data_IF_353380351564
#
_entry.id   IF_353380351564
#
_cell.length_a   1.000
_cell.length_b   1.000
_cell.length_c   1.000
_cell.angle_alpha   90.00
_cell.angle_beta   90.00
_cell.angle_gamma   90.00
#
_symmetry.space_group_name_H-M   'P 1'
#
loop_
_entity.id
_entity.type
_entity.pdbx_description
1 polymer ?
#
# COMPACT_ATOMS: atom_id res chain seq x y z
N UNK A 1 -22.85 47.17 -35.24
CA UNK A 1 -22.94 45.34 -34.71
C UNK A 1 -22.51 45.44 -33.38
N UNK A 2 -22.75 45.47 -32.66
CA UNK A 2 -22.17 45.41 -30.96
C UNK A 2 -22.33 44.45 -30.85
N UNK A 3 -21.47 43.11 -30.98
CA UNK A 3 -20.89 41.60 -30.06
C UNK A 3 -21.00 41.72 -28.87
N UNK A 4 -22.05 41.40 -27.95
CA UNK A 4 -21.97 41.59 -26.67
C UNK A 4 -20.52 40.91 -26.73
N UNK A 5 -19.46 41.15 -25.71
CA UNK A 5 -18.36 40.19 -25.50
C UNK A 5 -19.25 38.94 -24.41
N UNK A 6 -18.84 37.41 -24.94
CA UNK A 6 -19.33 36.24 -24.58
C UNK A 6 -18.91 36.44 -23.25
N UNK A 7 -19.56 36.35 -21.32
CA UNK A 7 -18.69 36.34 -20.65
C UNK A 7 -18.40 34.84 -20.76
N UNK A 8 -17.09 34.35 -20.90
CA UNK A 8 -16.17 33.52 -20.40
C UNK A 8 -16.05 33.72 -18.68
N UNK A 9 -16.82 32.74 -17.94
CA UNK A 9 -16.72 32.69 -16.73
C UNK A 9 -15.19 32.93 -16.17
N UNK A 10 -14.31 33.37 -16.08
CA UNK A 10 -13.19 33.70 -15.55
C UNK A 10 -12.95 33.69 -13.95
N UNK A 11 -13.25 32.63 -13.48
CA UNK A 11 -12.90 32.05 -12.40
C UNK A 11 -11.83 31.68 -12.01
N UNK A 12 -10.53 31.79 -12.54
CA UNK A 12 -9.04 31.66 -12.09
C UNK A 12 -8.50 33.13 -12.10
N UNK A 13 -8.07 33.36 -10.87
CA UNK A 13 -7.31 35.06 -10.71
C UNK A 13 -6.08 34.23 -10.01
N UNK A 14 -5.25 35.17 -10.48
CA UNK A 14 -3.58 34.96 -10.52
C UNK A 14 -3.17 36.06 -9.58
N UNK A 15 -2.55 36.16 -8.33
CA UNK A 15 -2.28 37.32 -8.09
C UNK A 15 -0.53 37.58 -7.53
N UNK A 16 0.10 38.15 -8.09
CA UNK A 16 1.54 38.36 -7.88
C UNK A 16 2.41 39.36 -7.31
N UNK A 17 2.48 39.37 -6.22
CA UNK A 17 3.10 40.28 -5.49
C UNK A 17 4.88 40.14 -5.64
N UNK A 18 5.37 41.50 -5.87
CA UNK A 18 6.93 41.33 -6.21
C UNK A 18 7.25 42.26 -5.47
N UNK A 19 8.52 42.14 -4.31
CA UNK A 19 8.72 42.49 -3.54
C UNK A 19 10.23 42.44 -3.42
N UNK A 20 10.65 43.38 -2.21
CA UNK A 20 12.22 43.26 -2.41
C UNK A 20 12.37 42.68 -1.04
N UNK A 21 13.66 41.37 -1.27
CA UNK A 21 14.39 40.97 -0.30
C UNK A 21 14.31 41.82 1.22
N UNK A 22 13.55 41.25 2.22
CA UNK A 22 13.93 41.98 3.67
C UNK A 22 15.14 41.82 3.87
N UNK A 23 15.74 43.11 4.77
CA UNK A 23 16.83 43.17 5.47
C UNK A 23 16.90 41.75 6.68
N UNK A 24 18.00 41.20 7.44
CA UNK A 24 18.57 40.23 8.28
C UNK A 24 17.18 39.88 9.08
N UNK A 25 16.92 41.37 9.85
CA UNK A 25 15.70 41.53 10.93
C UNK A 25 14.61 42.06 10.17
N UNK A 26 13.91 41.60 9.04
CA UNK A 26 12.49 42.74 8.71
C UNK A 26 12.61 41.19 8.13
N UNK A 27 10.69 41.31 8.48
CA UNK A 27 9.62 39.80 8.04
C UNK A 27 8.60 40.44 6.84
N UNK A 28 8.73 39.75 5.93
CA UNK A 28 7.34 40.52 5.38
C UNK A 28 6.69 39.20 5.39
N UNK A 29 5.09 39.58 6.07
CA UNK A 29 4.39 38.64 5.72
C UNK A 29 2.90 39.79 5.40
N UNK A 30 1.88 38.30 4.71
CA UNK A 30 0.79 39.03 4.48
C UNK A 30 -0.68 37.55 4.76
N UNK A 31 -1.20 38.16 4.70
CA UNK A 31 -2.64 37.58 4.95
C UNK A 31 -3.31 37.16 4.00
N UNK A 32 -3.83 35.79 3.46
CA UNK A 32 -4.93 35.58 2.95
C UNK A 32 -6.29 35.37 3.37
N UNK A 33 -7.48 35.81 3.47
CA UNK A 33 -8.65 36.06 4.48
C UNK A 33 -9.47 35.09 3.82
N UNK A 34 -9.62 34.30 4.06
CA UNK A 34 -11.49 33.58 3.63
C UNK A 34 -12.80 34.36 4.55
N UNK A 35 -13.81 34.18 4.14
CA UNK A 35 -14.95 34.98 5.17
C UNK A 35 -16.39 34.17 4.53
N UNK A 36 -16.77 33.10 5.35
CA UNK A 36 -18.32 33.51 4.56
C UNK A 36 -19.19 34.10 5.24
N UNK A 37 -19.70 34.40 4.15
CA UNK A 37 -21.17 35.40 4.85
C UNK A 37 -22.12 34.45 5.88
N UNK A 38 -22.19 33.61 5.59
CA UNK A 38 -23.16 32.88 6.43
C UNK A 38 -23.02 32.82 7.93
N UNK A 39 -21.58 33.17 8.36
CA UNK A 39 -20.81 33.78 10.00
C UNK A 39 -20.95 34.87 10.09
N UNK A 40 -21.03 35.93 9.26
CA UNK A 40 -21.06 37.20 9.75
C UNK A 40 -21.80 37.93 10.62
N UNK A 41 -23.10 37.11 11.03
CA UNK A 41 -23.26 37.84 12.80
C UNK A 41 -23.10 36.96 13.83
N UNK A 42 -21.93 36.29 13.85
CA UNK A 42 -21.14 35.64 14.43
C UNK A 42 -19.66 36.13 15.25
N UNK A 43 -19.02 36.32 13.82
CA UNK A 43 -17.54 37.06 13.95
C UNK A 43 -17.43 38.26 13.70
N UNK A 44 -17.04 38.40 15.64
CA UNK A 44 -16.60 39.66 16.32
C UNK A 44 -15.39 40.23 15.64
N UNK A 45 -14.47 39.58 15.28
CA UNK A 45 -13.35 40.07 14.44
C UNK A 45 -12.58 39.28 13.74
N UNK A 46 -11.67 39.82 12.34
CA UNK A 46 -11.00 39.13 11.52
C UNK A 46 -9.94 38.46 11.79
N UNK A 47 -9.86 37.02 11.27
CA UNK A 47 -8.86 36.42 11.76
C UNK A 47 -7.08 37.08 11.05
N UNK A 48 -6.86 38.08 11.55
CA UNK A 48 -5.99 38.63 10.57
C UNK A 48 -4.58 39.59 11.78
N UNK A 49 -3.40 39.56 11.43
CA UNK A 49 -2.34 40.46 12.26
C UNK A 49 -2.56 39.54 13.53
N UNK A 50 -2.20 40.46 14.40
CA UNK A 50 -2.02 40.00 16.03
C UNK A 50 -3.64 38.96 16.11
N UNK A 51 -4.01 39.19 15.89
CA UNK A 51 -5.49 37.64 16.45
C UNK A 51 -5.20 36.91 15.60
N UNK A 52 -4.92 36.41 14.09
CA UNK A 52 -4.54 35.41 13.87
C UNK A 52 -2.75 35.06 14.39
N UNK A 53 -2.55 35.89 15.23
CA UNK A 53 -0.86 35.49 15.72
C UNK A 53 -1.15 34.66 16.92
N UNK A 54 -2.23 35.25 18.13
CA UNK A 54 -2.69 34.90 18.73
C UNK A 54 -3.61 33.49 19.15
N UNK A 55 -4.03 33.40 17.77
CA UNK A 55 -4.95 31.98 17.46
C UNK A 55 -4.06 31.09 16.93
N UNK A 56 -3.26 31.52 16.41
CA UNK A 56 -1.86 29.91 15.61
C UNK A 56 -1.89 29.82 16.98
N UNK A 57 -0.45 31.02 18.38
CA UNK A 57 0.39 30.34 19.31
C UNK A 57 -0.61 28.93 19.92
N UNK A 58 -2.14 30.03 20.40
CA UNK A 58 -2.96 29.17 21.07
C UNK A 58 -3.04 27.72 20.27
N UNK A 59 -3.15 27.45 19.18
CA UNK A 59 -3.67 26.46 18.46
C UNK A 59 -2.09 25.49 18.26
N UNK A 60 -1.16 26.26 18.27
CA UNK A 60 0.27 25.24 18.61
C UNK A 60 0.35 24.37 19.82
N UNK A 61 -0.35 25.25 21.04
CA UNK A 61 -0.08 24.75 22.50
C UNK A 61 -0.75 23.45 22.63
N UNK A 62 -2.32 23.65 22.12
CA UNK A 62 -3.17 22.88 22.00
C UNK A 62 -2.79 21.33 21.27
N UNK A 63 -2.28 21.57 20.15
CA UNK A 63 -1.16 20.48 19.63
C UNK A 63 0.04 19.60 19.92
N UNK A 64 0.29 20.43 21.24
CA UNK A 64 1.30 20.12 21.28
C UNK A 64 1.58 18.89 23.04
N UNK A 65 0.00 19.80 23.40
CA UNK A 65 -0.25 19.34 24.58
C UNK A 65 -1.07 17.59 23.91
N UNK A 66 -2.16 18.19 23.42
CA UNK A 66 -2.51 16.70 22.52
C UNK A 66 -1.66 15.65 21.70
N UNK A 67 -0.76 15.99 21.73
CA UNK A 67 0.78 15.02 21.05
C UNK A 67 0.82 14.12 22.10
N UNK A 68 1.59 15.32 23.20
CA UNK A 68 2.12 14.37 24.43
C UNK A 68 1.26 13.74 25.33
N UNK A 69 -0.29 14.08 25.68
CA UNK A 69 -1.40 12.75 25.73
C UNK A 69 -1.72 11.68 25.05
N UNK A 70 -1.72 11.82 23.98
CA UNK A 70 -1.88 10.75 22.56
C UNK A 70 -0.11 9.74 22.84
N UNK A 71 0.73 10.21 22.65
CA UNK A 71 1.42 9.55 22.16
C UNK A 71 3.02 9.22 23.25
N UNK A 72 2.72 9.95 24.76
CA UNK A 72 3.39 9.99 25.82
C UNK A 72 5.28 9.83 25.54
N UNK A 73 5.38 11.09 24.36
CA UNK A 73 6.93 10.63 24.23
C UNK A 73 8.02 10.85 25.84
N UNK A 74 7.43 11.90 26.23
CA UNK A 74 8.46 12.53 27.20
C UNK A 74 8.57 11.75 27.96
N UNK A 75 7.63 10.53 28.71
CA UNK A 75 7.92 9.56 29.55
C UNK A 75 8.77 8.29 29.34
N UNK A 76 8.97 8.33 27.79
CA UNK A 76 9.27 6.78 27.15
C UNK A 76 11.05 7.16 27.12
N UNK A 77 11.73 5.55 27.11
CA UNK A 77 13.13 5.90 27.15
C UNK A 77 13.59 6.46 25.74
N UNK A 78 15.06 6.60 25.72
CA UNK A 78 15.38 6.97 24.75
C UNK A 78 15.00 8.43 23.69
N UNK A 79 13.95 9.10 24.41
CA UNK A 79 13.01 10.41 23.52
C UNK A 79 13.90 11.31 24.40
N UNK A 80 14.44 12.38 23.46
CA UNK A 80 15.28 13.44 22.99
C UNK A 80 14.14 14.47 22.17
N UNK A 81 14.83 15.81 23.12
CA UNK A 81 13.77 17.04 22.34
C UNK A 81 13.54 16.88 20.88
N UNK A 82 15.12 16.48 20.14
CA UNK A 82 14.76 16.35 18.86
C UNK A 82 14.04 15.16 17.94
N UNK A 83 14.02 13.91 18.63
CA UNK A 83 13.34 12.68 18.36
C UNK A 83 11.86 13.38 18.68
N UNK A 84 11.74 13.61 19.68
CA UNK A 84 10.01 14.78 19.55
C UNK A 84 9.84 15.52 18.28
N UNK A 85 10.50 16.44 18.07
CA UNK A 85 10.06 17.25 17.13
C UNK A 85 10.68 16.60 15.84
N UNK A 86 10.91 15.82 15.70
CA UNK A 86 10.77 14.70 14.56
C UNK A 86 9.53 13.95 14.81
N UNK A 87 9.16 12.96 15.68
CA UNK A 87 7.68 12.52 15.48
C UNK A 87 6.73 13.52 15.77
N UNK A 88 6.72 14.92 15.52
CA UNK A 88 5.74 15.61 15.20
C UNK A 88 5.43 15.98 13.96
N UNK A 89 6.87 16.39 13.58
CA UNK A 89 6.92 17.11 11.90
C UNK A 89 6.23 15.68 11.28
N UNK A 90 6.61 14.31 11.58
CA UNK A 90 6.07 12.86 10.79
C UNK A 90 4.70 13.23 11.07
N UNK A 91 4.40 13.10 11.83
CA UNK A 91 2.71 13.26 12.56
C UNK A 91 1.89 14.50 11.52
N UNK A 92 2.66 15.70 11.56
CA UNK A 92 1.91 16.59 10.70
C UNK A 92 2.00 16.54 9.17
N UNK A 93 3.51 16.06 8.83
CA UNK A 93 3.17 15.71 7.19
C UNK A 93 2.56 14.48 6.96
N UNK A 94 1.88 13.52 7.37
CA UNK A 94 1.11 12.50 7.30
C UNK A 94 -0.20 13.29 7.25
N UNK A 95 -0.67 13.57 8.05
CA UNK A 95 -2.14 14.39 8.31
C UNK A 95 -1.71 15.20 7.16
N UNK A 96 -1.34 16.45 7.22
CA UNK A 96 -0.69 17.42 5.78
C UNK A 96 -0.79 16.61 4.55
N UNK A 97 -0.80 15.57 4.37
CA UNK A 97 -0.62 15.14 3.20
C UNK A 97 -1.80 14.28 2.71
N UNK A 98 -3.30 14.66 3.67
CA UNK A 98 -4.62 14.16 3.33
C UNK A 98 -5.28 15.36 2.53
N UNK A 99 -5.80 14.50 1.53
CA UNK A 99 -6.16 15.37 -0.33
C UNK A 99 -7.38 14.90 -0.22
N UNK A 100 -8.42 16.03 -0.96
CA UNK A 100 -9.87 15.33 -1.38
C UNK A 100 -9.18 15.36 -2.63
N UNK A 101 -10.10 14.27 -3.39
CA UNK A 101 -9.49 13.88 -5.24
C UNK A 101 -11.07 13.72 -5.51
N UNK A 102 -11.52 14.50 -6.90
CA UNK A 102 -12.41 13.99 -7.95
C UNK A 102 -12.10 13.67 -9.48
N UNK A 103 -12.93 12.83 -9.65
CA UNK A 103 -13.21 12.47 -11.15
C UNK A 103 -13.07 11.41 -11.18
N UNK A 104 -12.62 10.30 -12.56
CA UNK A 104 -13.31 8.98 -13.00
C UNK A 104 -11.85 8.51 -13.15
N UNK A 105 -11.65 6.99 -12.69
CA UNK A 105 -10.77 5.86 -13.26
C UNK A 105 -11.08 5.27 -14.56
N UNK A 106 -9.62 5.36 -14.81
CA UNK A 106 -9.66 4.29 -16.12
C UNK A 106 -9.67 2.54 -15.88
N UNK A 107 -10.45 1.75 -15.93
CA UNK A 107 -10.40 0.41 -15.26
C UNK A 107 -10.72 -0.46 -16.46
N UNK A 108 -9.45 -1.74 -16.60
CA UNK A 108 -10.19 -2.60 -17.58
C UNK A 108 -10.34 -4.45 -17.34
N UNK A 109 -11.03 -5.48 -17.59
CA UNK A 109 -11.22 -5.90 -17.38
C UNK A 109 -10.43 -7.33 -18.19
N UNK A 110 -9.34 -8.38 -17.61
CA UNK A 110 -8.68 -9.46 -18.14
C UNK A 110 -7.56 -8.45 -18.99
N UNK A 111 -7.88 -8.99 -19.96
CA UNK A 111 -7.21 -8.68 -21.50
C UNK A 111 -7.92 -7.60 -22.37
N UNK A 112 -8.60 -6.56 -21.87
CA UNK A 112 -9.82 -5.65 -22.23
C UNK A 112 -8.30 -4.72 -22.98
N UNK A 113 -8.50 -4.23 -24.28
CA UNK A 113 -7.96 -3.56 -25.08
C UNK A 113 -8.22 -1.82 -24.70
N UNK A 114 -9.56 -1.57 -24.57
CA UNK A 114 -9.36 -0.12 -24.47
C UNK A 114 -10.11 -0.29 -23.01
N UNK A 115 -9.90 0.62 -22.28
CA UNK A 115 -9.97 0.87 -20.79
C UNK A 115 -11.51 1.23 -20.78
N UNK A 116 -12.68 0.97 -19.53
CA UNK A 116 -13.89 1.98 -19.79
C UNK A 116 -13.52 2.87 -18.80
N UNK A 117 -14.16 3.96 -18.95
CA UNK A 117 -14.31 5.17 -17.68
C UNK A 117 -15.51 4.64 -16.40
N UNK A 118 -14.93 4.63 -15.25
CA UNK A 118 -15.92 4.26 -13.85
C UNK A 118 -16.63 5.58 -13.81
N UNK A 119 -17.45 5.40 -13.14
CA UNK A 119 -18.25 6.45 -12.32
C UNK A 119 -17.71 7.76 -12.04
N UNK A 120 -17.51 8.85 -12.01
CA UNK A 120 -17.48 10.00 -11.58
C UNK A 120 -18.03 10.30 -9.75
N UNK A 121 -16.44 10.23 -9.08
CA UNK A 121 -16.34 10.20 -7.68
C UNK A 121 -15.46 11.34 -6.62
N UNK A 122 -15.39 10.39 -5.42
CA UNK A 122 -14.55 11.76 -4.85
C UNK A 122 -13.80 10.50 -3.63
N UNK A 123 -12.75 10.90 -3.67
CA UNK A 123 -11.80 10.57 -2.44
C UNK A 123 -10.95 11.10 -1.81
N UNK A 124 -11.12 10.75 -0.35
CA UNK A 124 -10.78 11.58 0.67
C UNK A 124 -9.51 10.80 1.04
N UNK A 125 -8.17 11.00 0.96
CA UNK A 125 -7.41 10.11 1.58
C UNK A 125 -5.91 10.54 1.59
N UNK A 126 -5.12 9.90 2.87
CA UNK A 126 -4.18 10.24 2.72
C UNK A 126 -3.05 9.78 1.35
N UNK A 127 -2.12 10.35 1.06
CA UNK A 127 -1.25 10.15 -0.45
C UNK A 127 0.53 9.23 0.75
N UNK A 128 1.19 8.68 -0.29
CA UNK A 128 2.47 7.95 0.30
C UNK A 128 3.66 9.23 0.08
N UNK A 129 3.56 10.10 -0.65
CA UNK A 129 3.83 10.99 -1.23
C UNK A 129 3.55 12.52 -1.92
N UNK A 130 3.53 13.29 -1.30
CA UNK A 130 2.90 15.13 -1.66
C UNK A 130 3.66 14.86 -3.29
N UNK A 131 4.56 14.70 -3.50
CA UNK A 131 5.91 15.54 -4.49
C UNK A 131 5.58 13.95 -5.38
N UNK A 132 5.61 12.74 -5.49
CA UNK A 132 6.07 11.72 -6.16
C UNK A 132 4.67 10.86 -6.35
N UNK A 133 3.85 10.93 -5.71
CA UNK A 133 2.56 9.69 -5.15
C UNK A 133 1.51 10.47 -4.83
N UNK A 134 0.76 11.90 -5.30
CA UNK A 134 0.07 12.47 -4.94
C UNK A 134 -1.51 12.03 -4.91
N UNK A 135 -1.95 10.88 -4.44
CA UNK A 135 -3.11 10.16 -4.84
C UNK A 135 -3.28 8.72 -3.82
N UNK A 136 -4.02 8.08 -4.17
CA UNK A 136 -5.03 7.08 -3.01
C UNK A 136 -4.17 5.85 -3.72
N UNK A 137 -3.13 5.59 -2.31
CA UNK A 137 -3.26 3.74 -2.71
C UNK A 137 -3.92 2.85 -1.92
N UNK A 138 -4.05 1.86 -2.04
CA UNK A 138 -5.07 1.04 -1.23
C UNK A 138 -4.26 0.28 -0.16
N UNK A 139 -3.11 -0.10 -0.24
CA UNK A 139 -2.54 -0.65 0.57
C UNK A 139 -1.88 0.15 1.84
N UNK A 140 -0.93 1.28 1.58
CA UNK A 140 -0.69 1.95 1.78
C UNK A 140 -1.33 3.07 2.92
N UNK A 141 -3.03 3.15 2.64
CA UNK A 141 -3.59 3.68 3.04
C UNK A 141 -4.01 3.30 4.52
N UNK A 142 -3.77 1.69 4.78
CA UNK A 142 -3.97 0.72 6.14
C UNK A 142 -3.16 1.26 7.34
N UNK A 143 -1.70 1.25 6.40
CA UNK A 143 -0.62 2.09 7.25
C UNK A 143 -0.22 3.28 7.86
N UNK A 144 -1.15 4.41 6.76
CA UNK A 144 -1.18 5.84 7.27
C UNK A 144 -2.16 5.74 8.45
N UNK A 145 -3.52 4.89 8.60
CA UNK A 145 -4.17 4.97 9.04
C UNK A 145 -4.28 4.22 10.60
N UNK A 146 -3.35 3.53 10.79
CA UNK A 146 -2.92 3.02 11.94
C UNK A 146 -2.11 4.63 13.02
N UNK A 147 -1.79 5.45 12.21
CA UNK A 147 -1.37 6.59 12.94
C UNK A 147 -1.94 7.93 12.89
N UNK A 148 -2.96 7.89 11.85
CA UNK A 148 -4.44 9.27 12.09
C UNK A 148 -5.28 8.90 12.78
N UNK A 149 -5.48 7.46 13.33
CA UNK A 149 -6.72 6.48 14.09
C UNK A 149 -5.93 7.19 15.76
N UNK A 150 -4.96 6.85 15.65
CA UNK A 150 -4.61 7.46 17.18
C UNK A 150 -4.50 8.94 17.62
N UNK A 151 -4.49 9.84 16.37
CA UNK A 151 -4.94 11.10 16.57
C UNK A 151 -5.78 11.12 16.68
N UNK A 152 -7.06 11.11 15.27
CA UNK A 152 -8.39 11.37 15.13
C UNK A 152 -9.30 10.45 14.43
N UNK A 153 -9.98 9.13 15.36
CA UNK A 153 -10.47 8.37 14.74
C UNK A 153 -11.46 8.63 13.75
N UNK A 154 -12.07 9.82 13.65
CA UNK A 154 -12.82 10.22 12.84
C UNK A 154 -12.42 10.44 11.42
N UNK A 155 -11.55 11.11 11.31
CA UNK A 155 -10.42 11.38 9.96
C UNK A 155 -10.44 9.82 9.23
N UNK A 156 -10.09 9.02 10.32
CA UNK A 156 -10.25 7.83 9.38
C UNK A 156 -11.17 6.96 9.30
N UNK A 157 -12.33 7.09 10.38
CA UNK A 157 -13.73 6.62 9.35
C UNK A 157 -13.98 7.20 8.53
N UNK A 158 -14.04 8.55 7.60
CA UNK A 158 -14.43 9.22 6.59
C UNK A 158 -13.41 8.62 5.60
N UNK A 159 -11.99 8.44 5.72
CA UNK A 159 -10.86 7.75 4.56
C UNK A 159 -11.92 6.51 3.89
N UNK A 160 -11.47 5.78 5.35
CA UNK A 160 -12.53 4.20 5.17
C UNK A 160 -13.63 4.02 4.36
N UNK A 161 -14.49 5.19 4.57
CA UNK A 161 -16.18 5.13 3.96
C UNK A 161 -15.83 5.45 2.89
N UNK A 162 -15.19 6.71 2.39
CA UNK A 162 -14.24 6.94 1.24
C UNK A 162 -14.05 5.84 0.22
N UNK A 163 -12.90 5.36 0.49
CA UNK A 163 -12.25 4.12 -0.13
C UNK A 163 -13.41 2.70 -0.36
N UNK A 164 -14.48 2.41 0.52
CA UNK A 164 -15.30 1.67 0.53
C UNK A 164 -16.73 2.26 -0.57
N UNK A 165 -16.79 3.54 -0.93
CA UNK A 165 -17.62 4.23 -1.91
C UNK A 165 -16.81 3.60 -3.33
N UNK A 166 -15.49 3.68 -3.03
CA UNK A 166 -14.83 2.93 -4.39
C UNK A 166 -15.34 1.72 -5.09
N UNK A 167 -15.62 0.83 -4.31
CA UNK A 167 -16.40 -0.42 -4.07
C UNK A 167 -17.28 -0.62 -5.89
N UNK A 168 -16.68 -1.58 -6.09
CA UNK A 168 -17.95 -1.88 -7.65
C UNK A 168 -18.83 -3.12 -7.01
N UNK A 169 -19.31 -3.18 -8.41
CA UNK A 169 -20.69 -4.18 -7.94
C UNK A 169 -20.33 -5.72 -7.47
N UNK A 170 -18.71 -6.05 -7.89
CA UNK A 170 -18.07 -7.07 -7.88
C UNK A 170 -17.34 -7.48 -6.53
N UNK A 171 -17.27 -5.99 -5.67
CA UNK A 171 -16.42 -5.81 -4.38
C UNK A 171 -15.09 -5.64 -4.67
N UNK A 172 -14.94 -5.24 -5.62
CA UNK A 172 -13.38 -5.02 -5.88
C UNK A 172 -13.08 -3.42 -5.82
N UNK A 173 -11.47 -2.62 -5.01
CA UNK A 173 -11.07 -1.55 -5.43
C UNK A 173 -9.89 -1.31 -6.05
N UNK A 174 -9.81 -0.36 -6.87
CA UNK A 174 -8.36 -0.14 -7.28
C UNK A 174 -7.33 0.29 -6.40
N UNK A 175 -6.35 -0.88 -7.15
CA UNK A 175 -5.15 -0.73 -5.53
C UNK A 175 -4.95 0.96 -6.14
N UNK A 176 -4.82 1.72 -6.68
CA UNK A 176 -4.18 2.90 -7.27
C UNK A 176 -5.38 3.73 -7.80
N UNK A 177 -5.90 4.84 -6.96
CA UNK A 177 -7.28 5.56 -7.14
C UNK A 177 -6.12 6.92 -7.78
N UNK A 178 -6.65 6.96 -9.11
CA UNK A 178 -6.33 7.98 -10.03
C UNK A 178 -7.45 8.51 -10.72
N UNK A 179 -7.91 10.17 -10.14
CA UNK A 179 -9.13 10.48 -10.39
C UNK A 179 -8.74 12.04 -11.20
N UNK A 180 -9.44 12.15 -12.68
CA UNK A 180 -9.20 13.53 -13.17
C UNK A 180 -7.42 13.88 -13.97
N UNK A 181 -7.53 14.94 -13.95
CA UNK A 181 -6.63 14.98 -15.27
C UNK A 181 -5.09 15.08 -14.54
N UNK A 182 -5.04 15.86 -13.35
CA UNK A 182 -4.46 16.63 -12.64
C UNK A 182 -3.53 15.21 -12.03
N UNK A 183 -4.29 14.37 -11.77
CA UNK A 183 -3.88 13.42 -10.97
C UNK A 183 -2.93 12.46 -12.10
N UNK A 184 -3.80 12.17 -13.05
CA UNK A 184 -3.22 11.03 -14.87
C UNK A 184 -1.80 12.04 -14.66
N UNK A 185 -1.49 13.18 -14.71
CA UNK A 185 -0.66 13.88 -15.54
C UNK A 185 1.10 13.65 -14.38
N UNK A 186 0.83 13.08 -13.38
CA UNK A 186 1.67 12.57 -12.48
C UNK A 186 2.13 10.90 -12.21
N UNK A 187 1.26 10.09 -13.71
CA UNK A 187 1.27 8.85 -13.65
C UNK A 187 2.16 8.04 -14.92
N UNK A 188 2.66 7.70 -15.38
CA UNK A 188 3.33 7.06 -16.77
C UNK A 188 1.98 5.99 -17.29
N UNK A 189 1.91 6.24 -18.56
CA UNK A 189 0.39 5.61 -19.34
C UNK A 189 0.13 4.16 -18.92
N UNK A 190 1.61 3.70 -19.05
CA UNK A 190 1.04 2.06 -18.48
C UNK A 190 1.04 1.85 -16.96
N UNK A 191 1.00 2.60 -16.22
CA UNK A 191 0.02 2.80 -15.11
C UNK A 191 -1.04 2.93 -14.35
N UNK A 192 -1.72 4.27 -15.31
CA UNK A 192 -2.85 4.87 -15.18
C UNK A 192 -4.12 3.33 -15.64
N UNK A 193 -4.27 2.70 -16.41
CA UNK A 193 -5.40 1.56 -16.51
C UNK A 193 -4.96 0.39 -15.33
N UNK A 194 -6.32 0.63 -14.34
CA UNK A 194 -6.34 -0.68 -13.13
C UNK A 194 -7.29 -1.82 -13.88
N UNK A 195 -6.53 -2.53 -13.26
CA UNK A 195 -7.59 -4.16 -13.52
C UNK A 195 -8.07 -4.53 -12.64
N UNK A 196 -9.39 -5.01 -12.58
CA UNK A 196 -10.56 -5.87 -12.00
C UNK A 196 -9.77 -6.86 -11.42
N UNK A 197 -9.05 -7.55 -12.02
CA UNK A 197 -8.42 -8.87 -11.37
C UNK A 197 -7.61 -8.71 -10.46
N UNK A 198 -6.66 -7.60 -10.48
CA UNK A 198 -5.42 -7.43 -9.81
C UNK A 198 -6.00 -6.79 -8.08
N UNK A 199 -5.52 -7.21 -7.12
CA UNK A 199 -5.76 -7.43 -6.19
C UNK A 199 -4.39 -6.29 -4.97
N UNK A 200 -4.90 -5.85 -4.22
CA UNK A 200 -3.78 -5.53 -2.98
C UNK A 200 -3.28 -5.88 -1.83
N UNK A 201 -2.72 -5.83 -0.76
CA UNK A 201 -2.62 -6.14 0.29
C UNK A 201 -4.22 -5.68 1.42
N UNK A 202 -5.02 -6.26 1.86
CA UNK A 202 -6.02 -5.64 1.99
C UNK A 202 -5.90 -4.87 3.97
N UNK A 203 -4.68 -4.06 3.75
CA UNK A 203 -4.44 -3.12 4.95
C UNK A 203 -5.29 -2.72 6.50
N UNK A 204 -6.66 -2.27 5.15
CA UNK A 204 -7.43 -1.88 6.15
C UNK A 204 -8.16 -2.64 7.65
N UNK A 205 -8.00 -3.87 7.22
CA UNK A 205 -7.84 -4.92 8.57
C UNK A 205 -7.20 -4.67 9.55
N UNK A 206 -5.53 -4.00 9.36
CA UNK A 206 -4.66 -3.59 10.35
C UNK A 206 -5.69 -2.41 11.52
N UNK A 207 -6.01 -1.08 10.55
CA UNK A 207 -6.78 -0.27 11.02
C UNK A 207 -7.80 -0.74 11.62
N UNK A 208 -8.60 -1.56 11.32
CA UNK A 208 -9.88 -2.00 11.97
C UNK A 208 -9.41 -2.82 13.11
N UNK A 209 -8.53 -3.76 12.90
CA UNK A 209 -8.30 -4.64 14.39
C UNK A 209 -8.28 -3.28 15.16
N UNK A 210 -6.94 -2.27 15.20
CA UNK A 210 -6.67 -1.49 16.12
C UNK A 210 -8.10 -0.42 16.49
N UNK A 211 -8.95 -0.23 15.66
CA UNK A 211 -10.23 0.81 15.94
C UNK A 211 -10.73 -0.35 17.01
N UNK A 212 -10.84 -1.53 17.21
CA UNK A 212 -11.80 -2.50 17.78
C UNK A 212 -11.26 -2.63 19.06
N UNK A 213 -9.71 -2.83 19.00
CA UNK A 213 -9.33 -2.42 20.65
C UNK A 213 -8.88 -1.85 21.46
N UNK A 214 -9.57 -0.47 20.39
CA UNK A 214 -9.20 0.76 21.03
C UNK A 214 -10.44 1.41 21.55
N UNK A 215 -11.32 0.98 20.99
CA UNK A 215 -13.31 1.69 21.20
C UNK A 215 -13.77 0.73 22.07
N UNK A 216 -14.21 1.00 22.98
CA UNK A 216 -14.79 0.23 24.04
C UNK A 216 -16.32 -0.12 23.86
N UNK A 217 -16.71 1.14 23.01
CA UNK A 217 -18.35 1.30 22.88
C UNK A 217 -19.11 0.43 21.63
N UNK A 218 -18.20 0.49 20.75
CA UNK A 218 -18.50 -0.47 19.36
C UNK A 218 -19.25 0.17 18.23
N UNK A 219 -19.91 1.83 18.68
CA UNK A 219 -20.42 2.51 17.61
C UNK A 219 -20.47 2.79 16.34
N UNK A 220 -18.63 2.40 16.46
CA UNK A 220 -17.95 2.75 14.92
C UNK A 220 -18.32 2.04 13.92
N UNK A 221 -18.63 0.97 14.17
CA UNK A 221 -19.09 0.02 13.01
C UNK A 221 -20.57 -0.47 13.13
N UNK A 222 -21.09 0.26 12.45
CA UNK A 222 -22.26 -0.08 11.82
C UNK A 222 -22.65 -1.55 10.48
N UNK A 223 -23.52 -1.76 10.66
CA UNK A 223 -24.19 -2.64 9.62
C UNK A 223 -23.80 -2.79 8.22
N UNK A 224 -24.08 -1.09 7.80
CA UNK A 224 -23.70 -1.14 6.16
C UNK A 224 -22.27 -0.82 5.72
N UNK A 225 -21.73 -0.82 6.69
CA UNK A 225 -19.78 -0.87 6.74
C UNK A 225 -19.39 -1.93 7.07
N UNK A 226 -19.72 -3.06 7.69
CA UNK A 226 -19.20 -4.21 7.69
C UNK A 226 -19.83 -5.44 6.47
N UNK A 227 -21.11 -4.88 5.55
CA UNK A 227 -21.74 -5.49 4.66
C UNK A 227 -20.71 -5.00 3.26
N UNK A 228 -20.21 -3.87 3.19
CA UNK A 228 -19.22 -3.12 2.29
C UNK A 228 -18.39 -3.97 2.24
N UNK A 229 -17.49 -3.87 3.56
CA UNK A 229 -16.03 -4.46 4.27
C UNK A 229 -16.09 -6.50 3.97
N UNK A 230 -17.37 -7.10 3.84
CA UNK A 230 -17.81 -8.32 3.62
C UNK A 230 -18.15 -8.51 2.40
N UNK A 231 -18.51 -7.51 1.21
CA UNK A 231 -18.31 -7.67 0.46
C UNK A 231 -16.87 -7.18 -0.81
N UNK A 232 -15.92 -6.59 0.02
CA UNK A 232 -14.83 -6.64 -0.53
C UNK A 232 -13.90 -7.95 0.10
N UNK A 233 -14.24 -8.03 1.14
CA UNK A 233 -13.43 -9.61 1.78
C UNK A 233 -14.07 -10.99 1.13
N UNK A 234 -15.37 -11.07 0.32
CA UNK A 234 -15.36 -11.65 -0.57
C UNK A 234 -15.05 -11.83 -1.70
N UNK A 235 -14.88 -10.93 -2.49
CA UNK A 235 -14.03 -10.64 -3.87
C UNK A 235 -12.55 -11.06 -3.60
N UNK A 236 -11.76 -11.12 -2.70
CA UNK A 236 -10.75 -11.75 -2.58
C UNK A 236 -10.88 -12.96 -2.33
N UNK A 237 -11.78 -13.79 -1.84
CA UNK A 237 -12.38 -15.13 -1.82
C UNK A 237 -12.57 -16.19 -3.27
N UNK A 238 -13.41 -15.13 -3.51
CA UNK A 238 -13.69 -15.44 -5.12
C UNK A 238 -12.54 -15.57 -6.39
N UNK A 239 -11.95 -14.33 -6.05
CA UNK A 239 -10.88 -14.02 -7.54
C UNK A 239 -9.45 -14.30 -7.14
N UNK A 240 -8.65 -13.98 -6.07
CA UNK A 240 -7.51 -14.50 -5.76
C UNK A 240 -7.24 -16.38 -4.92
N UNK A 241 -8.34 -16.82 -4.91
CA UNK A 241 -8.05 -18.04 -4.18
C UNK A 241 -7.51 -19.17 -4.96
N UNK A 242 -6.76 -20.21 -4.61
CA UNK A 242 -5.96 -20.96 -5.33
C UNK A 242 -6.38 -22.07 -5.88
N UNK A 243 -5.27 -22.94 -6.48
CA UNK A 243 -5.32 -23.92 -6.89
C UNK A 243 -6.18 -25.16 -5.78
N UNK A 244 -6.13 -25.15 -5.07
CA UNK A 244 -5.94 -26.21 -3.56
C UNK A 244 -6.88 -25.36 -2.27
N UNK A 245 -7.49 -26.10 -1.44
CA UNK A 245 -8.28 -25.84 -0.59
C UNK A 245 -7.01 -24.80 0.87
N UNK A 246 -7.40 -23.76 0.76
CA UNK A 246 -7.33 -23.02 1.86
C UNK A 246 -5.52 -22.14 1.69
N UNK A 247 -5.75 -21.99 0.17
CA UNK A 247 -4.40 -21.47 -0.59
C UNK A 247 -5.10 -20.12 -1.40
N UNK A 248 -3.66 -19.22 -1.82
CA UNK A 248 -4.15 -17.64 -2.22
C UNK A 248 -3.21 -17.78 -3.06
N UNK A 249 -3.65 -17.24 -3.97
CA UNK A 249 -2.39 -16.75 -5.32
C UNK A 249 -3.04 -15.36 -6.04
N UNK A 250 -1.67 -13.93 -5.64
CA UNK A 250 -2.04 -13.09 -6.35
C UNK A 250 -2.05 -13.28 -7.79
N UNK A 251 -2.95 -12.57 -8.35
CA UNK A 251 -3.23 -12.17 -9.90
C UNK A 251 -2.37 -11.40 -10.46
N UNK A 252 -2.39 -11.41 -11.56
CA UNK A 252 -1.79 -10.09 -12.49
C UNK A 252 0.14 -10.40 -12.51
N UNK A 253 0.71 -11.28 -12.48
CA UNK A 253 2.08 -11.65 -12.60
C UNK A 253 2.24 -12.01 -14.34
N UNK A 254 3.21 -11.47 -14.80
CA UNK A 254 3.26 -11.97 -16.43
C UNK A 254 3.94 -13.15 -16.25
N UNK A 255 3.63 -14.16 -16.93
CA UNK A 255 3.87 -15.58 -17.47
C UNK A 255 5.22 -15.32 -18.57
N UNK A 256 4.70 -14.44 -19.56
CA UNK A 256 5.17 -14.14 -20.71
C UNK A 256 6.24 -13.41 -21.06
N UNK A 257 6.41 -12.91 -19.68
CA UNK A 257 7.75 -11.52 -19.88
C UNK A 257 9.22 -12.42 -20.10
N UNK A 258 10.33 -11.93 -21.02
CA UNK A 258 10.94 -12.23 -21.50
C UNK A 258 12.34 -11.35 -20.80
N UNK A 259 11.77 -10.14 -20.63
CA UNK A 259 13.01 -9.18 -19.87
C UNK A 259 12.72 -9.04 -18.31
N UNK A 260 12.30 -9.64 -17.67
CA UNK A 260 12.20 -9.70 -16.51
C UNK A 260 13.03 -10.57 -15.79
N UNK A 261 13.92 -10.91 -14.89
CA UNK A 261 14.56 -12.00 -14.41
C UNK A 261 13.80 -12.77 -13.57
N UNK A 262 13.47 -12.42 -12.80
CA UNK A 262 11.70 -12.98 -12.39
C UNK A 262 10.41 -11.93 -12.21
N UNK A 263 9.23 -12.72 -12.76
CA UNK A 263 8.40 -11.60 -13.09
C UNK A 263 7.69 -10.93 -12.43
N UNK A 264 7.45 -9.66 -11.83
CA UNK A 264 6.99 -8.92 -10.73
C UNK A 264 5.75 -9.39 -10.30
N UNK A 265 5.30 -9.00 -8.97
CA UNK A 265 3.84 -9.49 -8.37
C UNK A 265 3.15 -7.93 -7.42
N UNK A 266 3.24 -6.68 -8.70
CA UNK A 266 2.74 -5.44 -8.71
C UNK A 266 1.55 -5.51 -7.41
N UNK A 267 0.78 -6.84 -7.04
CA UNK A 267 -0.62 -6.84 -6.98
C UNK A 267 -0.21 -7.21 -5.44
N UNK A 268 0.85 -7.25 -4.76
CA UNK A 268 1.41 -7.93 -3.52
C UNK A 268 1.81 -6.44 -2.94
N UNK A 269 2.50 -5.64 -3.31
CA UNK A 269 2.46 -4.53 -2.84
C UNK A 269 4.21 -4.74 -2.74
N UNK A 270 5.26 -5.67 -3.06
CA UNK A 270 6.13 -6.41 -2.84
C UNK A 270 6.75 -6.38 -4.29
N UNK A 271 7.14 -5.10 -4.70
CA UNK A 271 7.22 -5.28 -6.63
C UNK A 271 7.75 -6.31 -7.18
N UNK A 272 9.03 -6.53 -7.19
CA UNK A 272 10.40 -7.76 -7.24
C UNK A 272 10.14 -8.44 -6.40
N UNK A 273 9.60 -8.66 -4.77
CA UNK A 273 10.16 -9.77 -4.53
C UNK A 273 10.25 -10.96 -4.96
N UNK A 274 10.94 -11.57 -5.33
CA UNK A 274 11.47 -12.94 -6.11
C UNK A 274 10.58 -14.09 -5.10
N UNK A 275 9.65 -14.43 -6.99
CA UNK A 275 8.57 -15.54 -6.29
C UNK A 275 8.97 -16.80 -7.32
N UNK A 276 7.81 -17.59 -7.44
CA UNK A 276 8.08 -18.85 -8.77
C UNK A 276 8.86 -18.17 -9.93
N UNK A 277 9.91 -19.17 -10.38
CA UNK A 277 10.49 -18.06 -11.41
C UNK A 277 9.37 -18.21 -12.76
N UNK A 278 8.81 -19.45 -12.88
CA UNK A 278 7.45 -19.36 -14.14
C UNK A 278 6.46 -19.71 -13.20
N UNK A 279 5.41 -18.01 -13.54
CA UNK A 279 4.36 -18.18 -13.32
C UNK A 279 3.18 -19.13 -14.00
N UNK A 280 2.50 -19.39 -12.61
CA UNK A 280 1.25 -20.62 -13.09
C UNK A 280 0.21 -20.87 -11.95
N UNK A 281 -0.92 -21.26 -12.43
CA UNK A 281 -2.07 -21.36 -11.73
C UNK A 281 -1.65 -22.24 -10.57
N UNK A 282 -0.70 -23.14 -10.34
CA UNK A 282 0.09 -23.95 -9.21
C UNK A 282 0.24 -23.01 -8.15
N UNK A 283 0.56 -21.99 -8.35
CA UNK A 283 1.45 -21.11 -7.26
C UNK A 283 0.72 -20.90 -5.84
N UNK A 284 1.10 -21.03 -5.21
CA UNK A 284 0.68 -20.84 -3.34
C UNK A 284 1.80 -19.31 -2.91
N UNK A 285 0.99 -18.48 -2.81
CA UNK A 285 1.26 -16.93 -1.93
C UNK A 285 1.03 -16.82 -0.82
N UNK A 286 2.45 -17.05 0.09
CA UNK A 286 2.57 -17.21 1.65
C UNK A 286 1.66 -16.05 2.31
N UNK A 287 2.11 -14.85 1.98
CA UNK A 287 1.85 -13.80 2.37
C UNK A 287 0.25 -13.19 2.46
N UNK A 288 -0.88 -13.62 0.92
CA UNK A 288 -2.09 -13.28 0.52
C UNK A 288 -2.77 -14.26 1.94
N UNK A 289 -2.46 -15.78 1.81
CA UNK A 289 -2.47 -16.42 2.50
C UNK A 289 -3.06 -15.86 4.25
N UNK A 290 -1.72 -15.31 4.79
CA UNK A 290 -1.94 -14.51 5.78
C UNK A 290 -2.90 -13.52 5.91
N UNK A 291 -2.95 -12.45 4.83
CA UNK A 291 -4.00 -11.53 4.84
C UNK A 291 -5.13 -11.73 4.96
N UNK A 292 -5.41 -13.09 4.43
CA UNK A 292 -6.99 -13.54 4.46
C UNK A 292 -7.20 -14.27 6.06
N UNK A 293 -6.13 -15.16 6.34
CA UNK A 293 -6.14 -15.16 7.64
C UNK A 293 -6.53 -13.83 8.79
N UNK A 294 -5.87 -12.89 8.75
CA UNK A 294 -6.19 -11.52 9.43
C UNK A 294 -7.33 -11.11 9.50
N UNK A 295 -7.70 -11.19 8.10
CA UNK A 295 -9.16 -10.33 7.30
C UNK A 295 -10.05 -10.94 7.83
N UNK A 296 -10.32 -12.70 7.81
CA UNK A 296 -11.11 -13.75 8.18
C UNK A 296 -11.47 -13.13 9.79
N UNK A 297 -10.32 -13.46 10.52
CA UNK A 297 -10.26 -12.72 11.80
C UNK A 297 -11.41 -11.69 12.61
N UNK A 298 -10.84 -10.84 11.76
CA UNK A 298 -11.31 -9.20 12.01
C UNK A 298 -13.17 -9.53 11.54
N UNK A 299 -13.32 -9.86 10.08
CA UNK A 299 -14.86 -9.82 9.89
C UNK A 299 -15.64 -10.68 11.20
N UNK A 300 -14.95 -11.66 10.92
CA UNK A 300 -15.38 -12.78 12.08
C UNK A 300 -15.89 -12.08 13.40
N UNK A 301 -15.33 -11.08 14.03
CA UNK A 301 -15.01 -10.61 15.19
C UNK A 301 -15.84 -9.54 15.12
N UNK A 302 -16.27 -8.69 13.94
CA UNK A 302 -17.25 -7.21 13.75
C UNK A 302 -18.83 -8.26 13.81
N UNK A 303 -18.70 -9.83 13.28
CA UNK A 303 -20.26 -10.23 12.83
C UNK A 303 -20.61 -10.62 14.49
N UNK A 304 -19.61 -11.19 15.04
CA UNK A 304 -20.24 -11.78 16.46
C UNK A 304 -20.00 -10.69 17.18
N UNK A 305 -19.91 -9.42 17.56
CA UNK A 305 -20.34 -7.72 17.75
C UNK A 305 -21.67 -7.23 17.77
N UNK A 306 -21.95 -7.13 16.02
CA UNK A 306 -23.04 -6.75 15.99
C UNK A 306 -24.60 -7.73 15.96
N UNK A 307 -24.24 -9.09 15.75
CA UNK A 307 -25.04 -9.93 16.24
C UNK A 307 -25.41 -11.04 17.34
N UNK A 308 -24.34 -10.39 18.44
CA UNK A 308 -24.24 -10.71 19.52
C UNK A 308 -24.10 -12.47 19.85
N UNK A 309 -23.19 -13.10 18.84
CA UNK A 309 -22.79 -14.49 18.70
C UNK A 309 -21.54 -14.88 18.79
N UNK A 310 -21.25 -15.78 19.86
CA UNK A 310 -19.75 -16.13 20.09
C UNK A 310 -19.15 -16.80 18.83
N UNK A 311 -19.43 -17.25 17.96
CA UNK A 311 -18.89 -17.88 16.40
C UNK A 311 -20.01 -17.34 15.87
N UNK A 312 -19.34 -17.66 13.97
CA UNK A 312 -19.94 -17.20 12.36
C UNK A 312 -19.03 -17.89 11.83
N UNK A 313 -19.67 -17.69 10.39
CA UNK A 313 -18.95 -18.90 9.46
C UNK A 313 -17.36 -18.16 9.32
N UNK A 314 -17.62 -16.91 9.30
CA UNK A 314 -15.91 -16.23 9.10
C UNK A 314 -15.14 -16.67 10.15
N UNK A 315 -15.15 -16.62 11.15
CA UNK A 315 -14.53 -17.31 12.58
C UNK A 315 -14.57 -18.68 12.39
N UNK A 316 -14.83 -19.40 11.75
CA UNK A 316 -15.20 -21.11 11.54
C UNK A 316 -14.14 -21.27 10.41
N UNK A 317 -13.51 -20.35 9.20
CA UNK A 317 -12.84 -20.47 8.52
C UNK A 317 -11.72 -19.87 9.21
N UNK A 318 -11.49 -18.88 9.57
CA UNK A 318 -10.58 -17.98 10.24
C UNK A 318 -9.46 -19.76 11.14
N UNK A 319 -10.39 -19.95 11.99
CA UNK A 319 -9.83 -21.33 12.55
C UNK A 319 -8.94 -22.13 11.61
N UNK A 320 -9.76 -22.30 10.30
CA UNK A 320 -9.37 -23.35 9.70
C UNK A 320 -7.62 -22.58 9.35
N UNK A 321 -7.90 -21.32 8.73
CA UNK A 321 -6.27 -20.81 8.34
C UNK A 321 -5.69 -20.36 9.25
N UNK A 322 -5.61 -20.07 10.66
CA UNK A 322 -5.02 -20.23 11.78
C UNK A 322 -4.77 -21.70 12.45
N UNK A 323 -4.99 -22.81 11.64
CA UNK A 323 -4.47 -24.04 11.58
C UNK A 323 -2.97 -24.32 11.22
N UNK A 324 -1.97 -24.39 12.17
CA UNK A 324 -0.49 -24.25 12.13
C UNK A 324 -0.29 -25.56 11.13
N UNK A 325 -0.53 -26.65 11.57
CA UNK A 325 -0.34 -28.17 10.39
C UNK A 325 -0.96 -27.97 9.44
N UNK A 326 -1.52 -26.81 9.07
CA UNK A 326 -2.42 -26.84 7.48
C UNK A 326 -1.46 -25.83 6.96
N UNK A 327 -1.08 -24.37 7.80
CA UNK A 327 -0.37 -23.61 7.44
C UNK A 327 1.13 -24.33 6.82
N UNK A 328 1.87 -25.34 7.58
CA UNK A 328 2.65 -25.97 7.56
C UNK A 328 2.65 -26.60 6.06
N UNK A 329 1.79 -27.59 6.51
CA UNK A 329 1.60 -28.63 5.36
C UNK A 329 1.78 -27.64 3.52
N UNK A 330 1.16 -26.50 3.62
CA UNK A 330 0.78 -25.84 2.80
C UNK A 330 2.10 -24.97 2.46
N UNK A 331 3.09 -24.53 3.12
CA UNK A 331 3.89 -23.19 3.61
C UNK A 331 5.21 -23.57 3.89
N UNK A 332 5.16 -24.45 4.93
CA UNK A 332 6.49 -25.05 5.51
C UNK A 332 7.20 -25.85 4.58
N UNK A 333 8.33 -25.26 4.39
CA UNK A 333 9.45 -26.13 3.75
C UNK A 333 10.85 -26.81 4.72
N UNK A 334 10.48 -28.20 5.03
CA UNK A 334 11.80 -28.71 5.95
C UNK A 334 13.49 -28.45 5.27
N UNK A 335 12.95 -28.94 4.03
CA UNK A 335 14.61 -28.74 3.35
C UNK A 335 15.26 -27.48 3.30
N UNK A 336 14.52 -26.40 3.41
CA UNK A 336 14.85 -25.22 3.86
C UNK A 336 14.82 -24.24 5.39
N UNK A 337 13.88 -25.11 5.81
CA UNK A 337 13.36 -24.76 7.23
C UNK A 337 12.64 -23.29 7.28
N UNK A 338 12.15 -22.77 6.43
CA UNK A 338 11.43 -21.46 6.11
C UNK A 338 10.12 -21.78 5.72
N UNK A 339 9.18 -20.90 6.21
CA UNK A 339 7.82 -20.43 5.84
C UNK A 339 8.06 -20.18 3.81
N UNK A 340 7.64 -20.54 3.07
CA UNK A 340 7.94 -19.88 1.28
C UNK A 340 6.48 -19.99 0.79
N UNK A 341 6.92 -19.35 -0.42
CA UNK A 341 5.71 -19.85 -1.20
C UNK A 341 6.18 -20.74 -1.90
N UNK A 342 4.93 -21.55 -2.75
CA UNK A 342 5.25 -22.25 -3.81
C UNK A 342 4.83 -22.03 -5.26
N UNK A 343 5.45 -22.54 -6.18
CA UNK A 343 4.98 -22.92 -8.11
C UNK A 343 6.07 -23.52 -8.50
N UNK A 344 6.17 -23.48 -10.32
CA UNK A 344 7.45 -23.93 -10.38
C UNK A 344 8.39 -22.69 -11.14
N UNK A 345 9.50 -23.45 -10.34
CA UNK A 345 11.16 -22.98 -9.98
C UNK A 345 11.92 -23.33 -10.60
N UNK A 346 12.86 -22.43 -10.60
CA UNK A 346 14.41 -22.22 -10.80
C UNK A 346 15.06 -21.43 -10.23
N UNK A 347 16.26 -21.61 -9.55
CA UNK A 347 17.17 -20.50 -9.15
C UNK A 347 18.38 -19.97 -10.55
N UNK A 348 17.97 -21.07 -11.61
CA UNK A 348 19.11 -21.46 -12.81
C UNK A 348 18.42 -19.92 -14.00
N UNK A 349 18.40 -18.68 -13.28
CA UNK A 349 18.08 -17.75 -14.29
C UNK A 349 19.08 -16.89 -14.56
N UNK A 350 19.62 -16.05 -15.86
CA UNK A 350 19.96 -14.95 -15.90
C UNK A 350 19.72 -14.17 -17.01
N UNK A 351 19.93 -12.60 -16.89
CA UNK A 351 19.85 -11.52 -17.90
C UNK A 351 21.00 -12.12 -18.89
N UNK A 352 20.60 -12.39 -20.10
CA UNK A 352 22.37 -12.17 -21.50
C UNK A 352 21.39 -10.48 -22.22
N UNK A 353 22.50 -10.36 -22.41
CA UNK A 353 22.38 -9.37 -23.94
C UNK A 353 22.55 -10.12 -25.07
N UNK A 354 21.37 -9.30 -26.07
CA UNK A 354 21.39 -10.16 -27.06
C UNK A 354 21.21 -9.20 -28.41
N UNK A 355 21.54 -8.60 -29.51
CA UNK A 355 21.61 -8.08 -30.22
C UNK A 355 20.10 -7.76 -30.80
N UNK A 356 19.68 -6.67 -31.50
CA UNK A 356 18.24 -6.40 -31.67
C UNK A 356 18.26 -5.97 -33.23
N UNK A 357 16.96 -7.24 -33.63
CA UNK A 357 16.92 -7.27 -34.96
C UNK A 357 18.30 -8.34 -35.56
N UNK A 358 17.77 -8.61 -37.09
CA UNK A 358 18.75 -8.90 -37.96
C UNK A 358 19.98 -7.86 -38.59
N UNK A 359 20.80 -8.45 -38.64
CA UNK A 359 22.30 -7.51 -39.38
C UNK A 359 21.69 -6.85 -41.03
N UNK A 360 21.80 -5.74 -40.88
CA UNK A 360 21.84 -4.76 -41.62
C UNK A 360 23.16 -5.25 -42.89
N UNK A 361 22.62 -5.80 -43.67
CA UNK A 361 23.22 -6.02 -44.40
C UNK A 361 24.17 -5.07 -45.43
N UNK A 362 23.65 -4.10 -45.96
CA UNK A 362 24.07 -2.68 -46.23
C UNK A 362 25.20 -1.97 -45.31
N UNK A 363 25.17 -2.21 -44.22
CA UNK A 363 25.95 -1.46 -42.95
C UNK A 363 26.91 -2.65 -41.85
N UNK A 364 27.69 -3.25 -42.50
CA UNK A 364 28.49 -4.06 -41.49
C UNK A 364 29.07 -3.44 -39.64
N UNK A 365 29.35 -2.04 -40.15
CA UNK A 365 30.43 -1.81 -39.18
C UNK A 365 29.37 -0.76 -38.16
N UNK A 366 28.19 -0.68 -38.40
CA UNK A 366 27.23 0.12 -37.33
C UNK A 366 27.29 -0.92 -35.82
N UNK A 367 27.63 -0.10 -35.16
CA UNK A 367 27.11 -0.94 -33.83
C UNK A 367 25.64 -1.18 -33.56
N UNK A 368 25.31 -2.66 -33.49
CA UNK A 368 23.71 -2.98 -33.65
C UNK A 368 23.14 -2.76 -31.77
N UNK A 369 21.95 -2.29 -32.03
CA UNK A 369 21.24 -2.00 -30.66
C UNK A 369 21.52 -3.63 -30.17
N UNK A 370 21.29 -3.55 -28.71
CA UNK A 370 21.12 -4.41 -27.77
C UNK A 370 20.49 -4.53 -26.76
N UNK A 371 19.76 -5.26 -26.32
CA UNK A 371 18.48 -5.52 -25.12
C UNK A 371 18.79 -6.74 -24.20
N UNK A 372 18.88 -6.85 -23.16
CA UNK A 372 18.83 -7.73 -22.09
C UNK A 372 17.72 -8.51 -22.27
N UNK A 373 17.56 -10.27 -22.14
CA UNK A 373 16.57 -11.27 -22.57
C UNK A 373 16.93 -12.34 -21.05
N UNK A 374 16.12 -12.53 -20.02
CA UNK A 374 16.06 -13.55 -19.01
C UNK A 374 16.11 -14.93 -20.41
N UNK A 375 17.15 -15.68 -19.74
CA UNK A 375 17.41 -16.75 -20.38
C UNK A 375 17.77 -18.21 -19.07
N UNK A 376 17.09 -19.22 -18.91
CA UNK A 376 16.84 -20.40 -18.61
C UNK A 376 18.13 -21.45 -18.53
N UNK A 377 19.25 -21.42 -17.29
CA UNK A 377 20.57 -21.63 -17.40
C UNK A 377 20.51 -23.44 -17.39
N UNK A 378 19.58 -23.89 -16.48
CA UNK A 378 19.47 -25.32 -16.62
C UNK A 378 17.77 -25.70 -16.54
N UNK A 379 17.65 -25.96 -17.31
CA UNK A 379 16.09 -26.45 -17.57
C UNK A 379 15.94 -27.40 -16.80
N UNK A 380 16.79 -28.82 -16.21
CA UNK A 380 16.66 -29.87 -15.59
C UNK A 380 16.02 -29.47 -14.16
N UNK A 381 16.73 -28.38 -13.62
CA UNK A 381 16.18 -28.10 -12.41
C UNK A 381 14.91 -26.96 -12.15
N UNK A 382 13.95 -26.92 -13.64
CA UNK A 382 13.00 -26.50 -13.49
C UNK A 382 11.50 -27.48 -12.74
N UNK A 383 10.69 -26.89 -11.56
CA UNK A 383 9.96 -27.79 -10.85
C UNK A 383 9.58 -27.12 -10.44
N UNK A 384 7.92 -27.95 -9.66
CA UNK A 384 7.50 -27.41 -8.80
C UNK A 384 7.78 -27.96 -7.08
N UNK A 385 8.42 -26.35 -6.68
CA UNK A 385 9.29 -26.66 -5.13
C UNK A 385 8.62 -25.23 -4.48
N UNK A 386 8.98 -25.59 -3.34
CA UNK A 386 9.03 -24.29 -2.09
C UNK A 386 10.23 -23.44 -3.10
N UNK A 387 10.21 -22.28 -3.01
CA UNK A 387 10.66 -21.23 -3.39
C UNK A 387 11.87 -20.85 -2.38
N UNK A 388 13.16 -20.81 -2.95
CA UNK A 388 13.87 -20.47 -1.72
C UNK A 388 14.54 -19.18 -1.44
N UNK A 389 13.83 -18.20 -1.34
CA UNK A 389 13.51 -16.96 -1.12
C UNK A 389 13.41 -16.37 0.73
N UNK A 390 14.19 -16.62 1.48
CA UNK A 390 14.21 -15.93 2.69
C UNK A 390 14.18 -14.47 2.63
N UNK A 391 12.65 -13.42 3.39
CA UNK A 391 12.96 -12.60 3.67
C UNK A 391 11.77 -11.66 4.24
N UNK A 392 10.93 -10.69 3.36
CA UNK A 392 9.63 -10.34 4.33
C UNK A 392 8.73 -11.36 4.01
N UNK A 393 8.70 -11.63 2.80
CA UNK A 393 7.18 -13.17 2.58
C UNK A 393 7.35 -14.04 3.66
N UNK A 394 8.69 -14.63 4.23
CA UNK A 394 8.71 -15.87 4.92
C UNK A 394 8.35 -15.03 6.31
N UNK A 395 8.40 -14.20 6.48
CA UNK A 395 7.96 -13.71 7.98
C UNK A 395 6.13 -13.41 8.09
N UNK A 396 6.12 -13.25 6.96
CA UNK A 396 4.16 -13.07 7.31
C UNK A 396 3.70 -13.77 8.32
N UNK A 397 3.90 -15.19 7.93
CA UNK A 397 2.75 -16.24 9.68
C UNK A 397 3.00 -15.01 11.46
N UNK A 398 4.62 -14.89 10.98
CA UNK A 398 4.84 -13.93 12.41
C UNK A 398 4.41 -12.58 12.70
N UNK A 399 4.23 -11.73 11.50
CA UNK A 399 4.14 -10.44 11.07
C UNK A 399 2.23 -10.39 11.52
N UNK A 400 1.58 -11.80 11.06
CA UNK A 400 -0.10 -11.55 11.01
C UNK A 400 -0.13 -12.05 12.49
N UNK A 401 0.75 -12.51 13.25
CA UNK A 401 0.32 -13.44 14.56
C UNK A 401 -0.47 -15.08 14.89
N UNK A 402 0.12 -15.53 13.28
CA UNK A 402 -1.45 -16.89 13.15
C UNK A 402 0.07 -17.91 13.85
N UNK A 403 1.76 -17.80 14.22
CA UNK A 403 1.86 -19.08 14.28
C UNK A 403 1.48 -18.85 16.17
N UNK A 404 1.95 -20.57 16.51
CA UNK A 404 1.74 -21.01 17.86
C UNK A 404 2.91 -20.23 18.73
N UNK A 405 2.78 -19.33 20.13
CA UNK A 405 3.95 -19.26 21.03
C UNK A 405 4.85 -20.54 20.92
N UNK A 406 4.39 -22.04 21.35
CA UNK A 406 5.09 -22.74 21.30
C UNK A 406 5.65 -23.72 20.17
N UNK A 407 5.76 -23.15 18.97
CA UNK A 407 6.39 -23.63 17.72
C UNK A 407 7.34 -23.43 17.87
N UNK A 408 8.42 -24.57 17.12
CA UNK A 408 9.84 -24.73 17.19
C UNK A 408 9.95 -23.67 16.02
N UNK A 409 9.23 -23.42 15.09
CA UNK A 409 9.22 -22.84 13.81
C UNK A 409 9.18 -21.40 14.12
N UNK A 410 8.42 -21.04 15.20
CA UNK A 410 8.94 -19.68 15.70
C UNK A 410 10.09 -19.40 16.60
N UNK A 411 10.80 -20.19 17.13
CA UNK A 411 12.17 -20.08 17.65
C UNK A 411 13.28 -20.18 16.19
N UNK A 412 13.23 -20.66 15.12
CA UNK A 412 13.80 -20.73 14.47
C UNK A 412 13.96 -19.55 13.17
N UNK A 413 12.37 -18.87 13.28
CA UNK A 413 12.17 -17.58 12.66
C UNK A 413 13.08 -16.27 13.58
N UNK A 414 12.96 -16.48 14.95
CA UNK A 414 13.72 -15.41 15.52
C UNK A 414 14.80 -15.26 15.27
N UNK A 415 15.97 -16.67 15.43
CA UNK A 415 17.22 -17.00 14.93
C UNK A 415 17.31 -16.76 13.94
N UNK A 416 17.05 -16.76 13.21
CA UNK A 416 17.24 -16.32 11.22
C UNK A 416 17.27 -14.93 11.31
N UNK A 417 16.26 -14.19 12.27
CA UNK A 417 15.90 -12.52 12.05
C UNK A 417 16.86 -12.05 12.95
N UNK A 418 17.77 -12.42 13.71
CA UNK A 418 19.15 -11.95 14.61
C UNK A 418 20.15 -12.11 13.96
N UNK A 419 19.83 -13.18 12.52
CA UNK A 419 21.29 -13.20 11.53
C UNK A 419 21.61 -12.11 10.78
N UNK A 420 23.05 -11.62 11.12
CA UNK A 420 23.52 -10.35 10.06
C UNK A 420 23.74 -10.80 8.70
N UNK A 421 23.70 -12.40 8.27
CA UNK A 421 24.01 -13.02 7.29
C UNK A 421 23.08 -13.08 6.44
N UNK A 422 21.64 -13.08 7.16
CA UNK A 422 20.17 -13.15 6.30
C UNK A 422 19.34 -11.59 6.53
N UNK A 423 18.94 -11.26 7.16
CA UNK A 423 18.03 -9.94 7.56
C UNK A 423 18.10 -9.21 8.65
N UNK A 424 19.15 -9.37 9.11
CA UNK A 424 19.17 -8.09 10.52
C UNK A 424 20.62 -7.20 10.02
N UNK A 425 20.33 -6.43 10.16
CA UNK A 425 21.48 -5.45 10.12
C UNK A 425 21.10 -3.57 10.99
N UNK A 426 22.42 -2.96 10.93
CA UNK A 426 22.16 -1.99 12.00
C UNK A 426 21.15 -1.22 11.99
N UNK A 427 20.67 -0.71 10.67
CA UNK A 427 19.76 -0.19 10.50
C UNK A 427 18.08 -0.52 10.18
N UNK A 428 17.89 -2.08 10.77
CA UNK A 428 17.17 -2.94 10.38
C UNK A 428 16.72 -3.95 9.44
N UNK A 429 15.48 -4.35 9.60
CA UNK A 429 15.40 -5.74 9.14
C UNK A 429 15.52 -5.79 7.32
N UNK A 430 16.30 -6.30 6.97
CA UNK A 430 16.12 -6.26 4.49
C UNK A 430 14.85 -6.98 4.46
N UNK A 431 14.84 -6.60 3.43
CA UNK A 431 13.52 -7.01 2.50
C UNK A 431 13.39 -8.59 2.09
N UNK A 432 15.17 -8.99 1.63
CA UNK A 432 15.35 -10.50 1.21
C UNK A 432 16.90 -10.75 1.76
N UNK A 433 17.04 -11.62 2.20
CA UNK A 433 18.13 -12.43 2.64
C UNK A 433 19.34 -12.08 1.85
N UNK A 434 20.67 -12.07 2.20
CA UNK A 434 21.90 -11.36 1.53
C UNK A 434 22.17 -13.45 0.56
N UNK A 435 22.12 -14.40 1.82
CA UNK A 435 22.28 -15.48 0.70
C UNK A 435 21.16 -15.52 -0.62
N UNK A 436 20.28 -14.87 -0.70
CA UNK A 436 19.32 -15.01 -1.84
C UNK A 436 20.29 -14.70 -3.22
N UNK A 437 19.91 -15.56 -4.46
CA UNK A 437 20.86 -15.70 -5.09
C UNK A 437 20.10 -13.85 -6.39
N UNK A 438 19.15 -13.45 -5.52
CA UNK A 438 18.58 -12.66 -6.31
C UNK A 438 19.09 -11.09 -5.28
N UNK A 439 19.31 -11.17 -4.33
CA UNK A 439 19.58 -9.90 -3.19
C UNK A 439 20.46 -8.81 -4.17
N UNK A 440 19.96 -7.51 -3.84
CA UNK A 440 20.73 -6.51 -4.69
C UNK A 440 20.46 -6.67 -6.20
N UNK A 441 20.04 -7.77 -6.63
CA UNK A 441 20.17 -7.97 -8.26
C UNK A 441 18.89 -7.11 -9.15
N UNK A 442 19.10 -6.28 -9.87
CA UNK A 442 18.43 -5.50 -10.77
C UNK A 442 17.48 -6.54 -11.55
N UNK A 443 16.06 -6.27 -11.67
CA UNK A 443 15.18 -7.49 -12.50
C UNK A 443 15.05 -7.33 -13.80
N UNK A 444 15.25 -6.02 -14.77
CA UNK A 444 15.49 -5.28 -16.14
C UNK A 444 16.51 -4.99 -16.29
N UNK A 445 16.92 -4.62 -17.46
CA UNK A 445 17.73 -3.52 -17.63
C UNK A 445 18.06 -2.19 -17.20
N UNK A 446 16.68 -1.42 -17.05
CA UNK A 446 15.80 -0.17 -16.24
C UNK A 446 15.62 -0.45 -15.06
N UNK A 447 14.95 -1.77 -14.64
CA UNK A 447 14.32 -1.86 -13.22
C UNK A 447 15.57 -1.85 -12.05
N UNK A 448 16.51 -1.01 -11.30
CA UNK A 448 17.00 -1.46 -10.12
C UNK A 448 16.16 -2.14 -9.05
N UNK A 449 17.08 -3.38 -8.28
CA UNK A 449 16.41 -3.89 -7.09
C UNK A 449 15.34 -2.75 -6.07
N UNK A 450 14.24 -3.14 -6.18
CA UNK A 450 13.07 -2.69 -4.77
C UNK A 450 13.42 -3.22 -3.65
N UNK A 451 12.67 -4.51 -3.77
CA UNK A 451 11.94 -5.53 -2.26
C UNK A 451 13.35 -6.54 -2.59
N UNK A 452 14.68 -6.21 -2.51
CA UNK A 452 15.50 -7.46 -2.65
C UNK A 452 17.17 -7.04 -2.16
#
# INVERSE_FOLDING_TARGET
MDQPFKDFEHNTFIIQLTLKQPLANEIFSFDIIYQSDSSSNEREQDLTGYYFNEEINRLQKQFDERFENIFQLKTKQNMDIKKIHFAKSTLSNLIGGISYFTGKSLVAKGNQKIPDEYWATSLYTAVPSRSFFPRGFLWDEGFHNLLIARWNKNITMEILSHWFDMLNDNGWIPREVILGDEARARVPAEFIVQYTNNANPPTFFLTIEYLLKTNSNNHLFNLPFIQRLEKWYQWYNRTQYGSQPLTYRWRGRNASSIYELNPKTLTSGLDDYPRASHPTDAERHLDLRCWMTLASTIIGKLYSIINNEQTNKYLNYAKLLLNNEQLDQLHWSEQYGMYADYGLHTDYVQLQRVPMGKPNPQQPQQPQPTHMIRQVTRQSDLNLKYVKHFGYVSLFPLMTRILDPQSSKLEKIFNDLQNPSLLWTQYGVRSLAQTSPLYGVRNTEHDPPYWR
#
